data_IF_227695431887
#
_entry.id   IF_227695431887
#
_cell.length_a   1.000
_cell.length_b   1.000
_cell.length_c   1.000
_cell.angle_alpha   90.00
_cell.angle_beta   90.00
_cell.angle_gamma   90.00
#
_symmetry.space_group_name_H-M   'P 1'
#
loop_
_entity.id
_entity.type
_entity.pdbx_description
1 polymer ?
#
# COMPACT_ATOMS: atom_id res chain seq x y z
N UNK A 1 3.93 -2.41 91.75
CA UNK A 1 4.68 -3.17 90.30
C UNK A 1 5.43 -2.36 89.89
N UNK A 2 6.97 -2.23 90.41
CA UNK A 2 7.89 -2.06 89.47
C UNK A 2 8.89 -3.39 89.33
N UNK A 3 9.29 -3.02 87.49
CA UNK A 3 10.72 -2.87 87.53
C UNK A 3 10.73 -1.83 86.00
N UNK A 4 11.80 -1.24 86.09
CA UNK A 4 13.43 -0.99 85.28
C UNK A 4 13.47 -0.60 84.38
N UNK A 5 14.74 0.22 84.04
CA UNK A 5 16.00 0.51 83.09
C UNK A 5 16.05 0.07 82.08
N UNK A 6 16.21 0.62 80.64
CA UNK A 6 18.07 0.08 80.32
C UNK A 6 17.79 0.26 78.68
N UNK A 7 18.31 1.56 77.91
CA UNK A 7 19.61 1.52 77.79
C UNK A 7 19.98 0.35 76.26
N UNK A 8 20.03 0.74 75.11
CA UNK A 8 21.38 -0.28 74.25
C UNK A 8 21.11 0.62 73.12
N UNK A 9 21.85 1.38 72.70
CA UNK A 9 23.18 1.47 71.35
C UNK A 9 22.91 0.59 70.22
N UNK A 10 23.44 1.54 69.25
CA UNK A 10 23.88 0.57 68.61
C UNK A 10 24.14 1.79 66.87
N UNK A 11 25.56 2.88 66.86
CA UNK A 11 25.86 3.26 65.56
C UNK A 11 26.38 2.26 64.80
N UNK A 12 25.88 2.39 63.28
CA UNK A 12 26.59 1.55 62.32
C UNK A 12 26.52 2.91 60.90
N UNK A 13 27.49 3.04 60.84
CA UNK A 13 27.45 4.19 59.16
C UNK A 13 27.16 2.90 57.88
N UNK A 14 26.58 3.50 57.12
CA UNK A 14 26.57 2.75 55.89
C UNK A 14 27.06 3.74 54.66
N UNK A 15 28.30 3.12 53.94
CA UNK A 15 29.66 4.08 53.17
C UNK A 15 27.92 4.46 51.35
N UNK A 16 28.67 5.37 51.48
CA UNK A 16 27.72 5.99 50.03
C UNK A 16 28.36 5.09 49.04
N UNK A 17 28.06 4.13 48.08
CA UNK A 17 28.65 3.72 47.00
C UNK A 17 27.87 4.30 45.71
N UNK A 18 29.06 4.61 44.82
CA UNK A 18 28.76 5.31 44.24
C UNK A 18 28.43 4.65 43.24
N UNK A 19 27.31 4.85 42.74
CA UNK A 19 26.58 4.32 41.10
C UNK A 19 27.31 4.65 40.04
N UNK A 20 28.02 4.03 38.95
CA UNK A 20 28.26 4.58 38.09
C UNK A 20 26.96 4.88 37.35
N UNK A 21 27.67 6.02 37.07
CA UNK A 21 26.48 6.88 36.23
C UNK A 21 26.72 6.12 34.68
N UNK A 22 26.01 5.21 34.28
CA UNK A 22 25.86 4.39 32.89
C UNK A 22 25.51 6.10 31.87
N UNK A 23 26.81 6.43 31.14
CA UNK A 23 26.12 6.87 29.49
C UNK A 23 24.76 6.42 29.15
N UNK A 24 23.62 7.55 28.61
CA UNK A 24 22.73 7.32 28.18
C UNK A 24 23.79 6.47 26.71
N UNK A 25 23.14 5.12 26.67
CA UNK A 25 23.81 4.74 25.30
C UNK A 25 23.60 5.24 23.91
N UNK A 26 24.42 6.21 23.29
CA UNK A 26 24.11 6.12 21.61
C UNK A 26 23.86 4.52 21.09
N UNK A 27 22.15 4.84 21.09
CA UNK A 27 21.61 4.13 20.15
C UNK A 27 22.04 3.52 18.96
N UNK A 28 22.60 2.52 18.44
CA UNK A 28 22.96 2.23 17.17
C UNK A 28 22.15 2.86 16.29
N UNK A 29 22.48 3.78 15.26
CA UNK A 29 22.11 3.74 14.27
C UNK A 29 21.87 2.51 13.32
N UNK A 30 20.40 2.03 12.99
CA UNK A 30 19.80 1.18 12.49
C UNK A 30 20.57 0.91 11.06
N UNK A 31 21.20 0.12 10.81
CA UNK A 31 21.84 0.03 9.56
C UNK A 31 20.73 -0.57 8.90
N UNK A 32 21.34 -0.12 7.44
CA UNK A 32 20.17 -0.12 6.27
C UNK A 32 19.79 -1.79 5.71
N UNK A 33 18.72 -2.11 5.97
CA UNK A 33 18.83 -3.38 5.04
C UNK A 33 19.23 -3.23 3.76
N UNK A 34 19.53 -4.22 2.67
CA UNK A 34 19.00 -4.11 1.15
C UNK A 34 19.39 -5.64 0.73
N UNK A 35 17.85 -5.73 0.50
CA UNK A 35 17.44 -6.82 -0.77
C UNK A 35 17.59 -6.74 -1.90
N UNK A 36 17.88 -7.68 -2.37
CA UNK A 36 17.57 -7.96 -4.08
C UNK A 36 16.33 -8.78 -4.40
N UNK A 37 15.36 -8.10 -4.94
CA UNK A 37 14.01 -8.56 -5.04
C UNK A 37 13.79 -9.01 -6.60
N UNK A 38 12.71 -10.07 -6.85
CA UNK A 38 12.29 -10.03 -8.52
C UNK A 38 13.64 -10.76 -9.07
N UNK A 39 13.85 -11.82 -9.36
CA UNK A 39 15.56 -11.99 -9.72
C UNK A 39 16.44 -11.29 -9.64
N UNK A 40 16.29 -10.31 -8.57
CA UNK A 40 17.53 -9.14 -8.99
C UNK A 40 17.40 -7.70 -9.74
N UNK A 41 15.73 -8.26 -10.14
CA UNK A 41 15.85 -6.41 -10.89
C UNK A 41 15.21 -5.61 -10.08
N UNK A 42 15.18 -5.65 -9.08
CA UNK A 42 14.76 -4.68 -7.92
C UNK A 42 15.68 -5.10 -6.32
N UNK A 43 16.39 -3.68 -6.44
CA UNK A 43 17.45 -3.53 -5.50
C UNK A 43 16.63 -2.47 -4.75
N UNK A 44 16.00 -3.30 -3.16
CA UNK A 44 15.32 -2.27 -2.53
C UNK A 44 16.29 -2.17 -1.16
N UNK A 45 16.59 -0.76 -1.00
CA UNK A 45 16.85 -0.05 0.44
C UNK A 45 15.89 0.06 1.72
N UNK A 46 16.05 -0.55 2.26
CA UNK A 46 15.14 -0.33 3.56
C UNK A 46 15.29 0.90 4.80
N UNK A 47 15.17 1.91 5.03
CA UNK A 47 15.85 2.28 6.15
C UNK A 47 15.03 2.98 7.36
N UNK A 48 15.47 2.76 8.43
CA UNK A 48 14.70 2.76 10.05
C UNK A 48 14.97 3.29 10.44
N UNK A 49 14.27 4.81 11.03
CA UNK A 49 14.45 5.88 12.35
C UNK A 49 14.29 5.48 13.40
N UNK A 50 13.77 4.37 13.84
CA UNK A 50 13.14 3.78 15.03
C UNK A 50 13.48 2.74 15.49
N UNK A 51 14.61 2.00 14.85
CA UNK A 51 15.27 0.50 15.25
C UNK A 51 15.29 -0.26 14.18
N UNK A 52 15.96 -1.58 14.64
CA UNK A 52 15.80 -2.43 13.63
C UNK A 52 14.53 -2.90 12.28
N UNK A 53 14.72 -3.10 11.23
CA UNK A 53 13.36 -2.98 10.22
C UNK A 53 12.81 -4.58 10.88
N UNK A 54 11.29 -4.10 10.88
CA UNK A 54 10.56 -5.09 11.25
C UNK A 54 10.53 -6.17 10.67
N UNK A 55 10.20 -7.88 11.14
CA UNK A 55 10.51 -8.68 10.60
C UNK A 55 8.92 -9.04 9.48
N UNK A 56 7.99 -8.20 9.89
CA UNK A 56 6.68 -8.16 9.22
C UNK A 56 6.99 -7.33 7.70
N UNK A 57 7.79 -6.56 8.11
CA UNK A 57 8.23 -5.97 6.24
C UNK A 57 8.88 -6.76 5.62
N UNK A 58 9.56 -7.35 6.27
CA UNK A 58 11.20 -8.21 5.12
C UNK A 58 10.13 -9.32 4.59
N UNK A 59 9.09 -10.18 5.32
CA UNK A 59 8.36 -11.33 5.15
C UNK A 59 7.44 -10.74 3.77
N UNK A 60 6.76 -9.47 4.07
CA UNK A 60 5.83 -9.03 3.06
C UNK A 60 6.29 -8.50 2.02
N UNK A 61 7.40 -8.03 1.98
CA UNK A 61 7.88 -6.53 0.63
C UNK A 61 8.06 -7.67 -0.27
N UNK A 62 9.29 -9.08 -0.47
CA UNK A 62 8.67 -9.80 -1.60
C UNK A 62 7.74 -9.95 -2.14
N UNK A 63 6.34 -10.33 -1.43
CA UNK A 63 5.21 -10.68 -2.05
C UNK A 63 4.99 -9.93 -2.91
N UNK A 64 4.64 -8.46 -2.33
CA UNK A 64 4.01 -7.60 -3.10
C UNK A 64 4.80 -6.64 -3.96
N UNK A 65 6.28 -7.03 -4.19
CA UNK A 65 7.17 -6.70 -4.94
C UNK A 65 6.90 -7.76 -6.45
N UNK A 66 6.53 -8.87 -6.29
CA UNK A 66 6.40 -10.20 -7.02
C UNK A 66 5.16 -9.97 -7.52
N UNK A 67 3.89 -9.52 -6.69
CA UNK A 67 2.69 -9.05 -7.15
C UNK A 67 2.36 -7.38 -8.02
N UNK A 68 3.44 -6.85 -7.51
CA UNK A 68 3.55 -5.41 -8.15
C UNK A 68 4.03 -6.06 -9.95
N UNK A 69 5.27 -6.52 -9.99
CA UNK A 69 5.75 -7.05 -11.32
C UNK A 69 4.63 -8.14 -11.88
N UNK A 70 4.10 -9.25 -11.39
CA UNK A 70 3.13 -9.63 -11.82
C UNK A 70 1.91 -9.13 -12.60
N UNK A 71 1.48 -7.57 -12.03
CA UNK A 71 0.45 -7.19 -11.99
C UNK A 71 0.86 -5.93 -13.62
N UNK A 72 1.78 -5.27 -12.76
CA UNK A 72 2.08 -3.89 -13.41
C UNK A 72 3.10 -4.46 -14.87
N UNK A 73 3.76 -5.09 -14.82
CA UNK A 73 4.74 -5.53 -15.72
C UNK A 73 6.43 -5.64 -15.00
N UNK A 74 7.50 -6.12 -14.96
CA UNK A 74 8.67 -5.79 -14.49
C UNK A 74 9.44 -4.18 -14.71
N UNK A 75 10.19 -3.92 -13.94
CA UNK A 75 11.02 -2.97 -14.69
C UNK A 75 11.76 -3.18 -15.92
N UNK A 76 12.35 -2.05 -16.72
CA UNK A 76 12.88 -2.15 -18.18
C UNK A 76 14.14 -2.56 -18.18
N UNK A 77 15.05 -2.24 -16.92
CA UNK A 77 16.27 -2.74 -16.52
C UNK A 77 16.17 -2.77 -14.73
N UNK A 78 17.34 -3.27 -13.91
CA UNK A 78 17.57 -3.44 -12.57
C UNK A 78 17.38 -1.82 -11.97
N UNK A 79 16.29 -2.04 -11.19
CA UNK A 79 16.52 -0.50 -11.00
C UNK A 79 16.47 -0.38 -9.04
N UNK A 80 16.39 0.93 -8.62
CA UNK A 80 16.67 0.64 -6.77
C UNK A 80 15.29 1.34 -6.64
N UNK A 81 15.08 1.00 -5.14
CA UNK A 81 13.92 1.97 -4.37
C UNK A 81 14.67 1.84 -3.60
N UNK A 82 13.93 2.83 -2.88
CA UNK A 82 14.19 3.10 -1.09
C UNK A 82 12.98 3.26 -0.53
N UNK A 83 12.79 2.24 0.32
CA UNK A 83 11.37 1.80 1.59
C UNK A 83 11.95 2.63 2.79
N UNK A 84 11.51 3.86 2.80
CA UNK A 84 11.70 4.40 4.58
C UNK A 84 10.93 4.13 5.17
N UNK A 85 11.08 3.65 6.69
CA UNK A 85 10.06 3.51 7.22
C UNK A 85 9.62 4.53 8.34
N UNK A 86 8.70 5.06 8.44
CA UNK A 86 8.07 6.43 9.36
C UNK A 86 7.82 5.65 10.80
N UNK A 87 8.08 6.51 11.49
CA UNK A 87 7.24 6.20 13.10
C UNK A 87 5.72 6.96 12.70
N UNK A 88 5.35 5.69 13.85
CA UNK A 88 3.42 5.84 13.72
C UNK A 88 3.30 7.42 14.11
N UNK A 89 1.75 7.76 13.65
CA UNK A 89 1.82 9.08 14.33
C UNK A 89 1.31 9.11 15.91
N UNK A 90 1.58 10.33 16.26
CA UNK A 90 1.47 10.41 17.63
C UNK A 90 -0.28 9.76 18.11
N UNK A 91 -0.19 9.02 19.38
CA UNK A 91 -1.37 8.17 19.81
C UNK A 91 -2.60 9.15 19.87
N UNK A 92 -2.47 10.32 19.77
CA UNK A 92 -3.57 11.10 19.82
C UNK A 92 -4.42 11.32 18.58
N UNK A 93 -2.90 11.40 17.27
CA UNK A 93 -3.91 11.29 15.95
C UNK A 93 -4.07 10.29 15.74
N UNK A 94 -3.99 9.18 15.94
CA UNK A 94 -4.61 7.63 15.74
C UNK A 94 -6.15 7.78 16.19
N UNK A 95 -6.24 8.42 17.30
CA UNK A 95 -7.72 8.39 18.30
C UNK A 95 -8.38 8.78 17.75
N UNK A 96 -8.01 10.34 17.16
CA UNK A 96 -8.81 11.33 16.62
C UNK A 96 -9.22 10.75 15.15
N UNK A 97 -8.55 9.77 14.59
CA UNK A 97 -9.06 9.15 13.26
C UNK A 97 -8.42 10.53 12.40
N UNK A 98 -7.25 11.37 12.90
CA UNK A 98 -7.25 12.48 11.71
C UNK A 98 -5.90 12.04 10.97
N UNK A 99 -5.82 10.77 10.61
CA UNK A 99 -4.52 10.31 9.61
C UNK A 99 -5.26 9.22 8.72
N UNK A 100 -5.75 10.19 7.20
CA UNK A 100 -5.76 9.00 6.05
C UNK A 100 -5.54 8.29 6.15
N UNK A 101 -5.64 7.14 5.66
CA UNK A 101 -5.52 5.80 5.38
C UNK A 101 -4.40 6.31 4.37
N UNK A 102 -4.48 6.69 3.12
CA UNK A 102 -3.26 7.35 2.35
C UNK A 102 -1.96 7.90 2.71
N UNK A 103 -2.11 8.50 4.02
CA UNK A 103 -0.60 8.78 4.42
C UNK A 103 0.22 7.71 5.41
N UNK A 104 -0.53 6.34 4.87
CA UNK A 104 0.35 5.32 5.69
C UNK A 104 1.22 4.70 4.79
N UNK A 105 1.36 4.91 3.68
CA UNK A 105 2.11 4.70 2.56
C UNK A 105 2.03 6.34 0.99
N UNK A 106 3.20 6.01 0.63
CA UNK A 106 3.34 7.39 0.25
C UNK A 106 4.30 6.97 -1.35
N UNK A 107 4.12 6.29 -2.67
CA UNK A 107 5.20 6.32 -4.08
C UNK A 107 6.24 8.10 -3.64
N UNK A 108 6.80 8.93 -3.73
CA UNK A 108 8.01 9.79 -4.12
C UNK A 108 8.99 8.92 -4.91
N UNK A 109 9.25 9.20 -6.19
CA UNK A 109 10.03 8.91 -7.38
C UNK A 109 10.50 7.94 -6.97
N UNK A 110 11.46 7.62 -6.45
CA UNK A 110 12.57 6.06 -6.21
C UNK A 110 11.94 5.81 -4.63
N UNK A 111 11.21 6.56 -3.59
CA UNK A 111 11.42 6.02 -2.32
C UNK A 111 9.56 6.01 -2.24
N UNK A 112 9.60 4.63 -1.45
CA UNK A 112 8.17 4.82 -0.34
C UNK A 112 8.37 4.81 0.75
N UNK A 113 7.53 6.19 1.28
CA UNK A 113 7.55 6.23 2.77
C UNK A 113 6.24 5.68 3.43
N UNK A 114 6.84 4.42 4.46
CA UNK A 114 5.95 3.20 4.60
C UNK A 114 5.80 3.59 6.11
N UNK A 115 4.39 3.22 6.85
CA UNK A 115 3.99 3.26 8.18
C UNK A 115 3.39 1.91 8.46
N UNK A 116 4.62 0.84 8.80
CA UNK A 116 4.34 -0.56 8.54
C UNK A 116 3.10 -0.76 9.31
N UNK A 117 2.94 -0.55 10.08
CA UNK A 117 2.00 -0.94 11.11
C UNK A 117 2.19 -2.87 11.62
N UNK A 118 0.97 -3.05 12.26
CA UNK A 118 1.19 -4.95 12.73
C UNK A 118 0.06 -5.39 11.62
N UNK A 119 -0.42 -5.06 10.77
CA UNK A 119 -1.39 -6.64 9.98
C UNK A 119 -0.44 -6.71 8.85
N UNK A 120 -0.23 -7.83 8.39
CA UNK A 120 0.09 -8.27 7.06
C UNK A 120 -0.25 -7.91 6.13
N UNK A 121 -1.68 -8.12 6.26
CA UNK A 121 -2.52 -8.40 4.87
C UNK A 121 -2.83 -6.81 4.07
N UNK A 122 -2.97 -5.64 5.41
CA UNK A 122 -2.62 -4.52 5.55
C UNK A 122 -1.76 -3.75 4.86
N UNK A 123 -0.56 -4.46 5.44
CA UNK A 123 1.03 -3.72 4.65
C UNK A 123 1.17 -4.38 3.40
N UNK A 124 0.63 -5.68 3.27
CA UNK A 124 0.98 -6.48 1.52
C UNK A 124 -0.15 -5.38 0.79
N UNK A 125 -0.97 -5.03 0.88
CA UNK A 125 -2.04 -3.88 0.38
C UNK A 125 -1.43 -2.87 0.03
N UNK A 126 -1.02 -2.35 1.37
CA UNK A 126 -0.19 -0.67 0.66
C UNK A 126 1.24 -1.04 0.19
N UNK A 127 1.80 -1.94 0.25
CA UNK A 127 3.08 -2.11 -0.82
C UNK A 127 2.98 -2.36 -1.97
N UNK A 128 1.76 -3.52 -2.40
CA UNK A 128 1.67 -3.76 -3.78
C UNK A 128 0.68 -2.27 -4.33
N UNK A 129 0.35 -1.87 -3.62
CA UNK A 129 -0.56 -0.10 -4.46
C UNK A 129 0.56 0.27 -4.52
N UNK A 130 1.53 0.80 -3.55
CA UNK A 130 3.10 2.06 -3.77
C UNK A 130 3.65 1.40 -4.83
N UNK A 131 3.79 0.20 -4.97
CA UNK A 131 4.91 -0.21 -6.04
C UNK A 131 4.60 -0.52 -7.21
N UNK A 132 2.90 -0.35 -7.72
CA UNK A 132 2.17 -0.62 -9.18
C UNK A 132 2.41 0.87 -9.24
N UNK A 133 2.65 1.73 -8.80
CA UNK A 133 2.50 3.50 -9.24
C UNK A 133 4.47 3.71 -9.69
N UNK A 134 4.71 3.37 -8.74
CA UNK A 134 6.55 2.85 -8.81
C UNK A 134 7.02 2.14 -10.10
N UNK A 135 6.14 0.99 -10.61
CA UNK A 135 6.76 0.52 -11.67
C UNK A 135 6.58 1.22 -12.73
N UNK A 136 4.88 1.68 -13.00
CA UNK A 136 4.19 2.36 -14.21
C UNK A 136 5.48 3.36 -14.25
N UNK A 137 5.36 3.83 -13.41
CA UNK A 137 6.48 5.50 -13.78
C UNK A 137 7.56 5.15 -14.23
N UNK A 138 8.53 4.05 -13.85
CA UNK A 138 9.98 3.73 -14.42
C UNK A 138 9.27 3.09 -15.72
N UNK A 139 8.34 2.28 -16.29
CA UNK A 139 8.16 1.77 -17.47
C UNK A 139 7.59 2.49 -18.57
N UNK A 140 7.20 3.18 -17.70
CA UNK A 140 6.29 5.04 -18.85
C UNK A 140 6.45 6.17 -18.62
N UNK A 141 7.31 6.91 -19.69
CA UNK A 141 7.70 8.66 -19.55
C UNK A 141 5.95 9.17 -19.16
N UNK A 142 5.09 8.93 -19.30
CA UNK A 142 3.60 9.89 -18.48
C UNK A 142 3.08 9.08 -17.67
N UNK A 143 2.04 9.27 -16.94
CA UNK A 143 0.96 8.86 -15.74
C UNK A 143 -0.13 8.26 -16.95
N UNK A 144 -0.99 7.31 -16.64
CA UNK A 144 -1.94 7.15 -16.97
C UNK A 144 -2.99 7.61 -16.28
N UNK A 145 -4.19 8.09 -16.97
CA UNK A 145 -5.38 8.33 -16.59
C UNK A 145 -5.86 8.06 -14.84
N UNK A 146 -5.98 9.08 -14.04
CA UNK A 146 -6.31 8.64 -12.61
C UNK A 146 -6.93 7.18 -12.72
N UNK A 147 -8.06 7.15 -12.74
CA UNK A 147 -8.74 5.85 -12.75
C UNK A 147 -8.01 4.51 -12.96
N UNK A 148 -6.82 4.49 -14.37
CA UNK A 148 -6.54 3.64 -14.56
C UNK A 148 -4.92 3.23 -13.46
N UNK A 149 -4.69 4.37 -12.95
CA UNK A 149 -3.41 4.32 -12.18
C UNK A 149 -3.83 3.72 -11.12
N UNK A 150 -4.80 4.64 -10.23
CA UNK A 150 -5.50 3.75 -8.97
C UNK A 150 -6.49 2.79 -9.04
N UNK A 151 -6.55 2.45 -10.02
CA UNK A 151 -7.47 1.27 -9.97
C UNK A 151 -6.24 -0.36 -10.42
N UNK A 152 -5.05 0.19 -10.95
CA UNK A 152 -4.16 -0.73 -11.14
C UNK A 152 -3.80 -0.88 -9.95
N UNK A 153 -3.32 0.18 -9.17
CA UNK A 153 -2.55 0.52 -7.93
C UNK A 153 -3.64 -0.73 -6.68
N UNK A 154 -5.04 -0.26 -6.79
CA UNK A 154 -5.78 -0.80 -5.65
C UNK A 154 -5.65 -2.52 -5.86
N UNK A 155 -6.06 -3.02 -7.61
CA UNK A 155 -5.93 -4.03 -7.63
C UNK A 155 -5.02 -5.19 -7.36
N UNK A 156 -3.57 -4.21 -8.02
CA UNK A 156 -2.04 -4.80 -7.14
C UNK A 156 -2.00 -5.07 -5.59
N UNK A 157 -2.71 -4.27 -4.85
CA UNK A 157 -2.81 -4.20 -3.72
C UNK A 157 -3.34 -5.19 -2.79
N UNK A 158 -4.59 -5.43 -3.92
CA UNK A 158 -5.72 -6.63 -3.60
C UNK A 158 -4.85 -8.14 -3.25
N UNK A 159 -4.14 -8.22 -5.13
CA UNK A 159 -3.75 -9.50 -5.24
C UNK A 159 -2.40 -9.32 -4.38
N UNK A 160 -1.86 -8.65 -4.26
CA UNK A 160 -0.18 -8.60 -2.83
C UNK A 160 -0.56 -9.11 -1.61
N UNK A 161 -1.89 -8.78 -0.76
CA UNK A 161 -3.03 -9.10 0.30
C UNK A 161 -3.33 -10.60 -0.02
N UNK A 162 -4.14 -10.70 -0.81
CA UNK A 162 -4.28 -12.16 -1.34
C UNK A 162 -3.08 -13.30 -1.36
N UNK A 163 -2.10 -12.84 -1.82
CA UNK A 163 -0.82 -13.41 -1.98
C UNK A 163 -0.28 -13.95 -0.07
N UNK A 164 -0.22 -12.58 0.49
CA UNK A 164 0.16 -13.02 1.76
C UNK A 164 -0.58 -13.52 2.68
N UNK A 165 -1.94 -13.62 2.25
CA UNK A 165 -2.89 -14.02 2.92
C UNK A 165 -2.52 -16.05 3.08
N UNK A 166 -3.00 -16.16 2.01
CA UNK A 166 -2.27 -18.02 1.12
C UNK A 166 -1.76 -18.45 2.53
N UNK A 167 -0.64 -18.34 2.53
CA UNK A 167 0.39 -19.32 3.65
C UNK A 167 -0.22 -19.53 4.89
N UNK A 168 -1.30 -17.87 5.55
CA UNK A 168 -1.51 -17.81 6.73
C UNK A 168 -2.99 -18.61 7.06
N UNK A 169 -3.85 -18.80 5.84
CA UNK A 169 -5.00 -19.76 5.84
C UNK A 169 -5.90 -18.04 5.94
N UNK A 170 -5.72 -16.64 6.23
CA UNK A 170 -5.93 -15.63 6.90
C UNK A 170 -7.13 -14.97 5.10
N UNK A 171 -7.93 -15.08 5.41
CA UNK A 171 -9.25 -14.51 4.87
C UNK A 171 -8.89 -12.86 4.13
N UNK A 172 -8.91 -12.62 2.76
CA UNK A 172 -8.65 -11.19 2.43
C UNK A 172 -10.44 -10.12 2.36
N UNK A 173 -10.60 -10.08 3.07
CA UNK A 173 -12.07 -9.45 3.46
C UNK A 173 -12.08 -7.41 2.96
N UNK A 174 -13.05 -7.40 1.83
CA UNK A 174 -12.77 -6.04 1.17
C UNK A 174 -14.17 -5.68 1.28
N UNK A 175 -14.78 -5.20 2.64
CA UNK A 175 -16.13 -4.47 2.65
C UNK A 175 -16.69 -3.46 1.95
N UNK A 176 -17.78 -3.24 1.28
CA UNK A 176 -17.77 -2.42 0.33
C UNK A 176 -17.89 -1.10 1.55
N UNK A 177 -17.39 -0.16 0.88
CA UNK A 177 -17.51 1.69 1.60
C UNK A 177 -18.71 1.54 2.36
N UNK A 178 -19.00 2.31 3.35
CA UNK A 178 -20.10 2.45 3.65
C UNK A 178 -20.61 3.90 2.98
N UNK A 179 -22.18 3.69 3.10
CA UNK A 179 -22.48 4.37 1.94
C UNK A 179 -22.37 5.20 0.60
N UNK A 180 -21.78 3.72 0.00
CA UNK A 180 -21.39 4.05 -1.44
C UNK A 180 -22.65 3.88 -2.46
N UNK A 181 -23.19 3.52 -2.56
CA UNK A 181 -24.26 3.79 -3.25
C UNK A 181 -24.58 4.75 -3.35
N UNK A 182 -24.61 6.33 -2.35
CA UNK A 182 -24.55 7.16 -3.65
C UNK A 182 -23.79 8.55 -3.86
N UNK A 183 -22.74 7.84 -4.07
CA UNK A 183 -21.19 8.42 -4.14
C UNK A 183 -21.22 7.49 -5.52
N UNK A 184 -21.97 6.90 -6.15
CA UNK A 184 -20.87 6.39 -7.56
C UNK A 184 -20.84 7.53 -8.54
N UNK A 185 -19.89 7.04 -9.12
CA UNK A 185 -20.09 7.95 -10.82
C UNK A 185 -20.35 7.26 -11.86
N UNK A 186 -20.98 7.47 -12.86
CA UNK A 186 -21.50 6.75 -14.18
C UNK A 186 -19.88 6.28 -14.40
N UNK A 187 -19.97 5.71 -15.98
CA UNK A 187 -18.47 5.38 -16.33
C UNK A 187 -17.61 6.15 -16.98
N UNK A 188 -18.72 7.51 -17.51
CA UNK A 188 -18.03 8.42 -17.98
C UNK A 188 -17.58 9.66 -17.18
N UNK A 189 -18.21 9.70 -15.77
CA UNK A 189 -17.96 10.49 -15.32
C UNK A 189 -16.09 10.35 -14.42
N UNK A 190 -16.74 8.59 -14.34
CA UNK A 190 -15.66 7.77 -13.52
C UNK A 190 -14.17 8.22 -14.52
N UNK A 191 -14.24 8.18 -15.50
CA UNK A 191 -13.30 8.14 -16.87
C UNK A 191 -12.67 9.66 -17.09
N UNK A 192 -14.02 10.47 -16.48
CA UNK A 192 -13.27 11.52 -16.37
C UNK A 192 -12.42 12.61 -16.07
N UNK A 193 -12.75 11.91 -14.32
CA UNK A 193 -11.61 12.84 -13.24
C UNK A 193 -10.28 12.68 -13.59
N UNK A 194 -9.51 14.24 -13.23
CA UNK A 194 -8.41 14.15 -13.32
C UNK A 194 -7.77 14.51 -11.73
N UNK A 195 -8.62 14.71 -10.73
CA UNK A 195 -8.54 14.89 -9.67
C UNK A 195 -9.22 13.81 -8.95
N UNK A 196 -8.66 13.67 -7.59
CA UNK A 196 -9.46 13.23 -6.67
C UNK A 196 -10.55 13.71 -6.10
N UNK A 197 -11.77 12.76 -5.60
CA UNK A 197 -12.92 13.78 -4.71
C UNK A 197 -12.83 14.76 -3.87
N UNK A 198 -13.11 15.69 -2.90
CA UNK A 198 -12.92 16.38 -2.21
C UNK A 198 -13.25 15.59 -1.08
N UNK A 199 -14.64 14.35 -1.04
CA UNK A 199 -15.30 14.42 -0.02
C UNK A 199 -15.07 12.72 0.01
N UNK A 200 -14.60 12.34 1.24
CA UNK A 200 -13.85 10.93 1.80
C UNK A 200 -14.84 9.81 1.03
N UNK A 201 -15.85 9.56 1.05
CA UNK A 201 -17.18 9.15 0.82
C UNK A 201 -17.00 9.05 -0.64
N UNK A 202 -17.16 9.62 -1.35
CA UNK A 202 -16.50 9.75 -3.08
C UNK A 202 -15.47 9.22 -3.16
N UNK A 203 -14.64 9.85 -3.00
CA UNK A 203 -12.99 9.38 -2.95
C UNK A 203 -13.01 7.64 -2.52
N UNK A 204 -13.52 7.23 -1.41
CA UNK A 204 -14.11 5.88 -1.36
C UNK A 204 -14.42 5.09 -2.51
N UNK A 205 -15.65 5.87 -3.04
CA UNK A 205 -16.24 5.37 -4.18
C UNK A 205 -15.62 5.23 -5.28
N UNK A 206 -14.34 6.18 -5.93
CA UNK A 206 -13.98 6.10 -6.78
C UNK A 206 -12.61 5.61 -6.79
N UNK A 207 -11.84 5.33 -5.37
CA UNK A 207 -11.23 3.70 -5.52
C UNK A 207 -11.97 2.31 -5.97
N UNK A 208 -13.19 2.18 -5.42
CA UNK A 208 -13.77 0.99 -5.75
C UNK A 208 -13.82 0.92 -6.81
N UNK A 209 -14.50 1.49 -8.02
CA UNK A 209 -15.04 1.79 -9.00
C UNK A 209 -13.71 1.94 -10.04
N UNK A 210 -12.79 2.41 -9.93
CA UNK A 210 -11.67 2.36 -10.88
C UNK A 210 -10.75 1.18 -10.75
N UNK A 211 -10.80 0.16 -9.71
CA UNK A 211 -10.59 -0.91 -9.36
C UNK A 211 -11.22 -1.91 -10.28
N UNK A 212 -12.78 -1.97 -10.08
CA UNK A 212 -13.76 -2.51 -10.70
C UNK A 212 -13.79 -2.51 -11.98
N UNK A 213 -13.31 -1.52 -12.54
CA UNK A 213 -13.32 -1.14 -14.21
C UNK A 213 -11.81 -1.69 -14.73
N UNK A 214 -10.53 -1.67 -13.85
CA UNK A 214 -9.52 -2.41 -14.29
C UNK A 214 -9.69 -3.75 -13.90
N UNK A 215 -10.49 -4.09 -13.60
CA UNK A 215 -10.77 -5.86 -13.19
C UNK A 215 -11.64 -6.04 -14.19
N UNK A 216 -12.58 -5.51 -14.31
CA UNK A 216 -13.57 -5.72 -16.03
C UNK A 216 -12.35 -5.55 -17.39
N UNK A 217 -11.62 -4.88 -17.21
CA UNK A 217 -10.59 -4.44 -18.47
C UNK A 217 -9.78 -5.76 -18.62
N UNK A 218 -9.23 -6.34 -17.42
CA UNK A 218 -8.43 -7.34 -17.31
C UNK A 218 -9.14 -8.30 -17.84
N UNK A 219 -10.55 -9.11 -17.27
CA UNK A 219 -11.43 -10.15 -17.71
C UNK A 219 -11.81 -10.18 -19.50
N UNK A 220 -11.43 -8.85 -20.41
CA UNK A 220 -11.55 -8.91 -21.63
C UNK A 220 -10.56 -9.13 -22.10
N UNK A 221 -9.95 -8.10 -21.55
CA UNK A 221 -8.18 -7.88 -22.95
C UNK A 221 -7.27 -9.17 -22.20
N UNK A 222 -7.40 -9.92 -20.86
CA UNK A 222 -6.07 -10.50 -20.58
C UNK A 222 -5.14 -9.81 -20.01
N UNK A 223 -4.07 -10.41 -18.90
CA UNK A 223 -2.76 -9.76 -18.37
C UNK A 223 -2.28 -8.51 -19.43
N UNK A 224 -1.53 -9.44 -20.78
CA UNK A 224 -0.61 -9.38 -21.50
C UNK A 224 -1.07 -7.84 -22.69
N UNK A 225 -2.33 -8.18 -23.04
CA UNK A 225 -2.75 -7.38 -23.70
C UNK A 225 -3.63 -5.85 -22.77
N UNK A 226 -3.85 -6.20 -21.74
CA UNK A 226 -4.01 -4.99 -20.90
C UNK A 226 -2.73 -4.14 -20.07
N UNK A 227 -1.49 -4.75 -20.37
CA UNK A 227 -0.18 -3.56 -20.37
C UNK A 227 -0.31 -2.99 -21.36
N UNK A 228 -0.24 -3.24 -23.01
CA UNK A 228 -0.20 -2.82 -24.09
C UNK A 228 -1.23 -1.49 -24.20
N UNK A 229 -2.43 -1.84 -23.37
CA UNK A 229 -3.39 -0.99 -23.32
C UNK A 229 -3.22 0.34 -22.76
N UNK A 230 -2.31 -0.24 -21.57
CA UNK A 230 -1.72 0.50 -20.35
C UNK A 230 -0.79 1.62 -21.19
N UNK A 231 0.19 0.59 -21.86
CA UNK A 231 1.46 1.61 -22.32
C UNK A 231 0.45 2.91 -23.39
N UNK A 232 -0.48 2.08 -23.99
CA UNK A 232 -1.26 3.39 -24.98
C UNK A 232 -1.73 4.35 -24.79
N UNK A 233 -2.04 4.88 -23.10
CA UNK A 233 -2.30 5.77 -22.39
C UNK A 233 -1.57 6.58 -21.48
N UNK A 234 0.04 5.88 -21.66
CA UNK A 234 1.38 6.59 -20.87
C UNK A 234 1.93 7.50 -21.73
N UNK A 235 1.00 7.65 -23.05
CA UNK A 235 2.33 8.82 -23.52
C UNK A 235 2.05 10.02 -23.31
N UNK A 236 2.69 11.41 -23.65
CA UNK A 236 2.54 12.64 -23.57
C UNK A 236 1.15 13.18 -24.76
N UNK A 237 0.45 12.69 -25.13
CA UNK A 237 -1.06 12.87 -25.60
C UNK A 237 -1.48 11.75 -26.05
N UNK A 238 -2.44 11.19 -25.29
CA UNK A 238 -2.71 9.93 -25.35
C UNK A 238 -4.22 9.76 -25.89
N UNK A 239 -4.65 8.70 -26.53
CA UNK A 239 -5.57 8.49 -27.48
C UNK A 239 -6.91 8.80 -26.37
N UNK A 240 -8.14 9.15 -26.38
CA UNK A 240 -9.59 8.92 -25.63
C UNK A 240 -9.10 7.45 -24.86
N UNK A 241 -9.66 6.77 -24.26
CA UNK A 241 -9.47 5.95 -23.13
C UNK A 241 -9.89 4.86 -23.64
N UNK A 242 -11.63 5.26 -24.65
CA UNK A 242 -12.23 3.98 -25.46
C UNK A 242 -11.45 3.65 -26.92
N UNK A 243 -10.84 4.44 -27.35
CA UNK A 243 -10.49 4.41 -28.72
C UNK A 243 -9.41 2.96 -28.78
N UNK A 244 -8.33 3.15 -28.02
CA UNK A 244 -7.56 1.62 -28.44
C UNK A 244 -8.43 0.22 -28.35
N UNK A 245 -9.70 0.37 -27.36
CA UNK A 245 -10.66 -0.61 -26.78
C UNK A 245 -10.77 -1.21 -28.13
N UNK A 246 -11.46 0.19 -28.83
CA UNK A 246 -12.44 -0.24 -29.70
C UNK A 246 -11.51 -0.36 -31.11
N UNK A 247 -10.61 0.03 -31.25
CA UNK A 247 -9.89 0.01 -32.87
C UNK A 247 -8.79 -1.03 -33.01
N UNK A 248 -8.26 -1.29 -31.65
CA UNK A 248 -7.27 -2.61 -31.64
C UNK A 248 -7.87 -4.06 -31.15
N UNK A 249 -9.13 -3.81 -30.47
CA UNK A 249 -9.61 -4.81 -29.46
C UNK A 249 -10.84 -5.10 -30.12
N UNK A 250 -11.68 -4.58 -30.71
CA UNK A 250 -12.81 -4.51 -30.89
C UNK A 250 -14.10 -4.36 -30.08
N UNK A 251 -13.40 -3.56 -29.13
CA UNK A 251 -14.80 -3.63 -28.33
C UNK A 251 -16.32 -2.60 -28.46
N UNK A 252 -17.43 -3.73 -28.52
CA UNK A 252 -18.35 -3.21 -28.66
C UNK A 252 -19.16 -2.54 -27.75
N UNK A 253 -20.53 -2.30 -28.10
CA UNK A 253 -21.05 -1.67 -27.32
C UNK A 253 -21.87 -2.28 -25.98
N UNK A 254 -21.79 -3.75 -26.32
CA UNK A 254 -22.32 -4.69 -25.36
C UNK A 254 -21.31 -4.66 -24.11
N UNK A 255 -19.91 -4.22 -24.72
CA UNK A 255 -18.55 -4.54 -23.80
C UNK A 255 -18.45 -3.40 -23.06
N UNK A 256 -19.08 -2.10 -23.21
CA UNK A 256 -18.79 -1.45 -22.46
C UNK A 256 -19.75 -1.06 -21.60
N UNK A 257 -21.34 -1.63 -21.85
CA UNK A 257 -22.15 -1.75 -20.88
C UNK A 257 -21.55 -2.46 -19.84
N UNK A 258 -21.14 -3.73 -20.66
CA UNK A 258 -20.72 -4.83 -19.50
C UNK A 258 -19.63 -4.09 -18.38
N UNK A 259 -18.37 -3.29 -19.18
CA UNK A 259 -17.54 -2.35 -18.00
C UNK A 259 -18.35 -1.27 -16.97
N UNK A 260 -19.74 -0.78 -17.69
CA UNK A 260 -20.33 0.01 -17.39
C UNK A 260 -21.01 -0.47 -15.84
N UNK A 261 -21.43 -1.87 -16.16
CA UNK A 261 -22.06 -2.55 -15.09
C UNK A 261 -21.33 -2.93 -13.76
N UNK A 262 -19.87 -3.36 -14.35
CA UNK A 262 -19.15 -3.72 -13.39
C UNK A 262 -18.50 -2.78 -11.98
N UNK A 263 -18.51 -1.44 -12.40
CA UNK A 263 -18.56 -0.45 -11.46
C UNK A 263 -19.79 -0.11 -10.65
N UNK A 264 -20.85 -1.02 -10.63
CA UNK A 264 -21.81 -0.97 -9.44
C UNK A 264 -21.76 -2.18 -9.04
N UNK A 265 -21.78 -1.72 -7.41
CA UNK A 265 -21.59 -3.08 -6.44
C UNK A 265 -22.48 -4.20 -6.45
N UNK A 266 -23.69 -3.80 -7.18
CA UNK A 266 -24.70 -5.10 -7.01
C UNK A 266 -24.41 -6.06 -8.07
N UNK A 267 -23.20 -5.96 -8.93
CA UNK A 267 -22.57 -6.98 -10.02
C UNK A 267 -21.99 -7.66 -9.32
N UNK A 268 -20.88 -7.63 -8.44
CA UNK A 268 -20.06 -8.61 -8.09
C UNK A 268 -20.45 -9.73 -7.55
N UNK A 269 -19.69 -10.37 -8.09
CA UNK A 269 -20.13 -12.18 -7.61
C UNK A 269 -19.57 -12.36 -6.32
N UNK A 270 -19.72 -12.79 -5.28
CA UNK A 270 -19.62 -12.82 -3.76
C UNK A 270 -17.87 -13.06 -4.14
N UNK A 271 -17.03 -13.20 -2.84
CA UNK A 271 -15.97 -13.86 -3.22
C UNK A 271 -15.61 -14.93 -2.94
N UNK A 272 -14.95 -16.29 -3.94
CA UNK A 272 -15.46 -17.47 -4.02
C UNK A 272 -14.30 -17.55 -2.73
N UNK A 273 -15.19 -19.25 -1.67
CA UNK A 273 -14.75 -19.75 -0.25
C UNK A 273 -13.44 -20.02 -0.69
#
# INVERSE_FOLDING_TARGET
MTPIRSRLRLAAGLAALALPLACPGRTAAAQPVTLALGDGLVTCRILSDSGPVPELVLSVLPVAVKSAMEQAGPPPAPAALTLRLQKPPPFYKRFFGLVRADALATQQGDEILLQPGNDPLKLAFRLGHELSHWLVRLRHPVRPPLWLDEGLANRTGAAAAEAAGRPRQLAVERPLPPRLARHLFSLNELVALKTYPVRPAETGAFYWQAEALVDGLHRKLGQTTFLDYLALLCVPNPPAWDAPLRERWYFNDADFRFLARQIHPETRPPPSP
#
